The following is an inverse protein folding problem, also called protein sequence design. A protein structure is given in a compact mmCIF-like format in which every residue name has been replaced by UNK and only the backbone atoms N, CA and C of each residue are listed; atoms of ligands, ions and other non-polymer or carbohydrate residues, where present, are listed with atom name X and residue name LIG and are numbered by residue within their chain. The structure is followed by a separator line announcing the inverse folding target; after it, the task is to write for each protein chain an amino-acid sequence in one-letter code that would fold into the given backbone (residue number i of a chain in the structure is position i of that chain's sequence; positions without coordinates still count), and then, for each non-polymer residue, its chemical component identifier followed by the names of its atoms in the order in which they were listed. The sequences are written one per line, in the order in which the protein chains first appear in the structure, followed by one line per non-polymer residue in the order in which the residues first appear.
data_IF_279486565831
#
_entry.id   IF_279486565831
#
_cell.length_a   1.000
_cell.length_b   1.000
_cell.length_c   1.000
_cell.angle_alpha   90.00
_cell.angle_beta   90.00
_cell.angle_gamma   90.00
#
_symmetry.space_group_name_H-M   'P 1'
#
loop_
_entity.id
_entity.type
_entity.pdbx_description
1 polymer ?
#
# COMPACT_ATOMS: atom_id res chain seq x y z
N UNK A 1 33.04 16.00 -3.17
CA UNK A 1 31.60 16.32 -3.38
C UNK A 1 30.55 14.89 -4.51
N UNK A 2 29.94 14.70 -4.00
CA UNK A 2 28.95 13.83 -4.64
C UNK A 2 27.64 14.49 -5.36
N UNK A 3 27.53 14.62 -6.53
CA UNK A 3 26.60 15.24 -7.01
C UNK A 3 25.84 14.63 -8.09
N UNK A 4 24.40 14.61 -8.07
CA UNK A 4 23.16 14.11 -8.46
C UNK A 4 22.71 14.73 -10.11
N UNK A 5 22.32 14.71 -11.16
CA UNK A 5 21.51 15.76 -11.81
C UNK A 5 20.41 14.40 -12.24
N UNK A 6 19.13 14.87 -12.14
CA UNK A 6 17.83 14.38 -11.90
C UNK A 6 16.95 15.22 -12.71
N UNK A 7 16.29 14.44 -13.45
CA UNK A 7 14.75 14.94 -14.52
C UNK A 7 13.83 14.96 -13.40
N UNK A 8 13.07 15.76 -13.57
CA UNK A 8 11.65 16.23 -12.79
C UNK A 8 10.75 15.85 -14.08
N UNK A 9 9.51 14.80 -14.06
CA UNK A 9 8.47 14.69 -15.09
C UNK A 9 7.08 14.59 -14.14
N UNK A 10 6.78 13.83 -14.72
CA UNK A 10 4.97 13.33 -14.05
C UNK A 10 4.81 12.81 -12.81
N UNK A 11 6.06 11.22 -12.51
CA UNK A 11 5.99 10.90 -11.64
C UNK A 11 7.16 10.86 -10.88
N UNK A 12 7.79 11.57 -9.14
CA UNK A 12 8.40 11.68 -8.25
C UNK A 12 9.45 10.78 -7.61
N UNK A 13 8.28 9.28 -7.42
CA UNK A 13 9.26 8.49 -6.79
C UNK A 13 10.04 7.98 -7.19
N UNK A 14 10.53 8.06 -8.17
CA UNK A 14 11.89 7.28 -9.01
C UNK A 14 12.96 8.42 -9.11
N UNK A 15 12.31 9.56 -8.63
CA UNK A 15 13.48 10.55 -8.44
C UNK A 15 14.01 10.48 -6.56
N UNK A 16 13.04 10.33 -5.79
CA UNK A 16 13.23 10.03 -4.42
C UNK A 16 14.36 9.25 -4.07
N UNK A 17 13.63 7.61 -4.99
CA UNK A 17 14.47 6.51 -4.75
C UNK A 17 15.84 6.73 -5.09
N UNK A 18 16.59 7.73 -6.60
CA UNK A 18 17.68 7.45 -6.77
C UNK A 18 18.36 8.35 -5.65
N UNK A 19 18.31 9.32 -4.92
CA UNK A 19 18.58 10.35 -4.58
C UNK A 19 18.92 9.31 -3.29
N UNK A 20 17.77 9.21 -2.58
CA UNK A 20 18.42 8.06 -1.20
C UNK A 20 19.31 6.84 -1.14
N UNK A 21 19.16 6.54 -2.75
CA UNK A 21 19.75 5.04 -2.62
C UNK A 21 21.68 5.42 -2.96
N UNK A 22 21.81 6.93 -3.94
CA UNK A 22 23.26 7.09 -3.35
C UNK A 22 23.52 8.36 -2.95
N UNK A 23 22.67 8.67 -2.16
CA UNK A 23 22.96 9.89 -1.15
C UNK A 23 23.63 11.40 -1.32
N UNK A 24 23.45 11.86 -2.37
CA UNK A 24 24.59 13.20 -3.35
C UNK A 24 23.97 14.26 -2.41
N UNK A 25 25.42 14.76 -2.06
CA UNK A 25 25.90 15.84 -1.39
C UNK A 25 24.63 17.06 -2.05
N UNK A 26 24.79 17.22 -3.01
CA UNK A 26 24.30 18.17 -4.22
C UNK A 26 23.38 17.47 -4.91
N UNK A 27 22.38 18.04 -5.24
CA UNK A 27 21.10 17.87 -6.07
C UNK A 27 20.79 18.59 -7.10
N UNK A 28 20.79 18.47 -8.57
CA UNK A 28 20.47 19.70 -9.54
C UNK A 28 19.25 18.93 -10.20
N UNK A 29 18.18 19.44 -9.81
CA UNK A 29 16.82 19.23 -10.60
C UNK A 29 16.92 20.20 -12.03
N UNK A 30 16.79 19.38 -12.79
CA UNK A 30 16.05 19.74 -14.30
C UNK A 30 14.57 19.69 -14.65
N UNK A 31 13.93 20.62 -15.10
CA UNK A 31 12.53 20.53 -14.85
C UNK A 31 12.16 21.24 -15.93
N UNK A 32 10.51 21.21 -16.26
CA UNK A 32 10.09 22.28 -17.18
C UNK A 32 9.30 22.78 -16.11
N UNK A 33 8.62 24.14 -16.94
CA UNK A 33 7.77 24.92 -16.30
C UNK A 33 6.50 24.41 -15.68
N UNK A 34 6.02 23.03 -16.37
CA UNK A 34 4.86 22.58 -15.46
C UNK A 34 5.51 21.79 -14.57
N UNK A 35 6.99 21.13 -14.44
CA UNK A 35 7.34 20.46 -13.00
C UNK A 35 7.97 20.98 -12.07
N UNK A 36 8.21 21.91 -12.54
CA UNK A 36 9.04 23.07 -10.98
C UNK A 36 8.44 23.22 -10.12
N UNK A 37 7.57 23.28 -9.90
CA UNK A 37 6.21 23.12 -8.41
C UNK A 37 6.39 22.03 -7.87
N UNK A 38 6.41 20.54 -8.55
CA UNK A 38 6.47 19.20 -7.69
C UNK A 38 8.13 19.11 -6.68
N UNK A 39 9.15 19.77 -7.03
CA UNK A 39 10.29 20.08 -6.77
C UNK A 39 10.39 19.91 -4.87
N UNK A 40 9.08 21.08 -5.16
CA UNK A 40 9.07 20.99 -3.11
C UNK A 40 8.57 20.41 -2.41
N UNK A 41 8.10 19.06 -3.24
CA UNK A 41 7.35 18.16 -2.37
C UNK A 41 8.94 16.91 -2.15
N UNK A 42 9.64 17.26 -3.06
CA UNK A 42 11.17 15.90 -2.75
C UNK A 42 12.00 16.82 -1.83
N UNK A 43 12.00 18.59 -2.08
CA UNK A 43 12.89 18.78 -1.30
C UNK A 43 12.62 18.28 0.25
N UNK A 44 11.21 18.67 0.43
CA UNK A 44 10.82 18.59 2.29
C UNK A 44 11.19 16.69 2.63
N UNK A 45 12.03 16.21 2.24
CA UNK A 45 12.53 14.71 2.30
C UNK A 45 13.77 14.92 2.74
N UNK A 46 14.50 15.83 1.85
CA UNK A 46 16.10 15.74 2.11
C UNK A 46 16.71 17.18 2.49
N UNK A 47 16.39 16.77 3.91
CA UNK A 47 17.31 17.35 4.90
C UNK A 47 18.72 17.40 4.96
N UNK A 48 19.70 18.42 5.09
CA UNK A 48 20.65 19.11 5.21
C UNK A 48 21.24 18.78 3.62
N UNK A 49 20.67 18.26 2.34
CA UNK A 49 20.92 18.14 1.01
C UNK A 49 21.33 19.80 0.81
N UNK A 50 21.64 20.37 -0.36
CA UNK A 50 22.13 21.54 -1.34
C UNK A 50 21.42 21.46 -2.49
N UNK A 51 20.92 21.88 -3.26
CA UNK A 51 19.99 22.15 -4.36
C UNK A 51 20.26 23.36 -5.59
N UNK A 52 20.15 22.54 -6.56
CA UNK A 52 19.83 23.99 -7.50
C UNK A 52 18.72 23.16 -8.83
N UNK A 53 17.92 24.77 -9.15
CA UNK A 53 16.83 24.11 -9.97
C UNK A 53 17.35 24.96 -11.18
N UNK A 54 16.98 24.32 -12.38
CA UNK A 54 17.40 24.78 -14.22
C UNK A 54 16.26 24.08 -14.62
N UNK A 55 15.88 25.20 -15.30
CA UNK A 55 14.40 25.10 -16.04
C UNK A 55 15.09 24.91 -17.79
N UNK A 56 14.36 23.92 -18.46
CA UNK A 56 14.54 23.69 -19.55
C UNK A 56 13.49 23.23 -20.43
N UNK A 57 13.44 23.41 -21.75
CA UNK A 57 12.43 22.51 -22.64
C UNK A 57 12.59 21.24 -22.47
N UNK A 58 11.74 20.66 -22.24
CA UNK A 58 12.00 19.20 -21.87
C UNK A 58 11.51 18.15 -23.37
N UNK A 59 11.64 18.95 -24.46
CA UNK A 59 11.26 18.14 -25.70
C UNK A 59 12.21 18.67 -26.73
N UNK A 60 13.61 19.57 -26.29
CA UNK A 60 14.19 20.43 -27.37
C UNK A 60 15.88 19.77 -26.54
N UNK A 61 16.68 18.78 -27.27
CA UNK A 61 17.51 18.13 -27.15
C UNK A 61 18.82 18.82 -26.79
N UNK A 62 19.22 20.33 -27.56
CA UNK A 62 20.56 21.36 -27.66
C UNK A 62 19.70 22.42 -25.97
N UNK A 63 18.50 22.48 -26.14
CA UNK A 63 18.12 23.28 -24.96
C UNK A 63 18.68 22.23 -23.25
N UNK A 64 18.18 20.99 -23.55
CA UNK A 64 18.19 19.60 -22.25
C UNK A 64 20.14 19.90 -22.16
N UNK A 65 20.72 19.45 -23.11
CA UNK A 65 21.89 19.16 -23.40
C UNK A 65 22.83 20.48 -22.68
N UNK A 66 22.21 21.38 -23.41
CA UNK A 66 23.28 22.91 -22.64
C UNK A 66 22.92 23.22 -21.19
N UNK A 67 21.89 22.84 -20.48
CA UNK A 67 21.40 22.98 -19.50
C UNK A 67 22.56 22.43 -18.43
N UNK A 68 22.30 20.63 -18.82
CA UNK A 68 23.48 19.86 -18.23
C UNK A 68 24.50 20.33 -18.21
N UNK A 69 25.39 20.68 -19.78
CA UNK A 69 26.75 21.13 -19.69
C UNK A 69 27.09 22.45 -18.32
N UNK A 70 25.93 23.34 -18.78
CA UNK A 70 26.34 24.44 -17.43
C UNK A 70 26.56 24.16 -16.29
N UNK A 71 25.63 23.11 -15.80
CA UNK A 71 25.61 22.76 -14.46
C UNK A 71 26.95 21.94 -14.24
N UNK A 72 27.57 21.26 -15.32
CA UNK A 72 28.83 20.55 -15.37
C UNK A 72 29.70 21.20 -15.30
N UNK A 73 29.96 22.53 -16.17
CA UNK A 73 30.77 23.75 -15.96
C UNK A 73 30.91 23.70 -14.39
N UNK A 74 30.25 24.04 -13.58
CA UNK A 74 30.42 24.14 -12.24
C UNK A 74 30.94 23.37 -11.33
N UNK A 75 30.65 22.18 -11.92
CA UNK A 75 31.47 21.18 -10.27
C UNK A 75 32.72 21.61 -10.52
N UNK A 76 33.29 20.87 -9.16
CA UNK A 76 34.54 21.18 -8.99
C UNK A 76 35.55 19.74 -9.77
N UNK A 77 36.80 20.03 -9.80
CA UNK A 77 37.26 19.14 -10.41
C UNK A 77 38.07 17.89 -9.71
N UNK A 78 37.29 16.47 -9.50
CA UNK A 78 37.48 15.72 -8.42
C UNK A 78 36.29 15.49 -7.28
N UNK A 79 35.15 16.17 -8.15
CA UNK A 79 33.72 15.74 -7.89
C UNK A 79 32.91 14.88 -8.41
N UNK A 80 32.04 13.61 -7.92
CA UNK A 80 31.51 12.86 -8.59
C UNK A 80 30.54 13.40 -8.79
N UNK A 81 29.90 12.51 -10.51
CA UNK A 81 28.53 13.07 -10.63
C UNK A 81 27.85 11.68 -11.30
N UNK A 82 26.75 11.65 -11.00
CA UNK A 82 25.76 10.87 -11.81
C UNK A 82 24.27 11.03 -12.34
N UNK A 83 23.96 10.98 -13.16
CA UNK A 83 22.70 11.18 -13.90
C UNK A 83 21.12 10.07 -13.14
N UNK A 84 20.58 10.41 -12.90
CA UNK A 84 19.45 9.62 -12.60
C UNK A 84 18.41 9.77 -13.88
N UNK A 85 18.19 8.89 -14.70
CA UNK A 85 17.97 8.60 -15.91
C UNK A 85 16.39 8.16 -15.87
N UNK A 86 15.80 8.14 -14.32
CA UNK A 86 14.39 7.26 -14.30
C UNK A 86 13.35 8.19 -14.70
N UNK A 87 13.75 9.66 -14.55
CA UNK A 87 12.64 10.77 -14.27
C UNK A 87 12.41 11.19 -16.00
N UNK A 88 11.87 12.45 -15.72
CA UNK A 88 11.73 13.57 -17.08
C UNK A 88 11.13 13.24 -18.54
N UNK A 89 10.92 13.55 -19.63
CA UNK A 89 10.84 12.66 -20.64
C UNK A 89 12.33 12.02 -21.51
N UNK A 90 11.88 11.02 -22.71
CA UNK A 90 13.02 10.05 -23.31
C UNK A 90 13.52 11.32 -24.04
N UNK A 91 13.86 12.46 -24.23
CA UNK A 91 14.20 13.36 -25.03
C UNK A 91 15.31 14.11 -24.12
N UNK A 92 15.04 14.38 -23.10
CA UNK A 92 15.59 14.36 -21.77
C UNK A 92 16.68 13.54 -21.21
N UNK A 93 16.30 12.09 -22.04
CA UNK A 93 17.52 10.95 -21.54
C UNK A 93 17.91 10.45 -22.15
N UNK A 94 18.09 11.15 -23.53
CA UNK A 94 19.03 10.64 -24.64
C UNK A 94 20.20 11.57 -24.78
N UNK A 95 19.75 13.11 -24.13
CA UNK A 95 20.71 14.40 -23.97
C UNK A 95 21.43 13.83 -23.14
N UNK A 96 20.62 13.52 -21.87
CA UNK A 96 21.89 12.86 -20.81
C UNK A 96 22.73 11.78 -21.02
N UNK A 97 21.98 10.58 -21.60
CA UNK A 97 23.14 9.71 -22.06
C UNK A 97 24.10 9.66 -23.36
N UNK A 98 23.67 10.97 -24.36
CA UNK A 98 24.89 11.84 -24.82
C UNK A 98 25.92 12.33 -24.26
N UNK A 99 25.55 12.96 -22.99
CA UNK A 99 26.37 13.34 -21.94
C UNK A 99 27.76 12.95 -21.39
N UNK A 100 26.77 11.62 -20.32
CA UNK A 100 27.22 10.60 -20.33
C UNK A 100 28.85 9.56 -21.12
N UNK A 101 28.49 9.38 -22.35
CA UNK A 101 29.43 8.84 -23.21
C UNK A 101 30.32 9.65 -23.62
N UNK A 102 30.27 11.32 -23.83
CA UNK A 102 30.89 12.29 -24.31
C UNK A 102 31.95 12.28 -23.14
N UNK A 103 31.46 12.44 -22.10
CA UNK A 103 32.11 13.00 -20.94
C UNK A 103 32.71 11.56 -19.73
N UNK A 104 32.37 10.57 -20.47
CA UNK A 104 33.03 9.42 -19.30
C UNK A 104 31.88 10.12 -17.81
N UNK A 105 30.78 10.13 -17.59
CA UNK A 105 30.31 10.09 -16.57
C UNK A 105 29.54 8.96 -15.91
N UNK A 106 28.96 9.15 -14.93
CA UNK A 106 27.85 7.57 -14.72
C UNK A 106 26.16 8.22 -14.68
N UNK A 107 25.83 7.20 -14.72
CA UNK A 107 24.19 7.57 -14.73
C UNK A 107 23.70 6.09 -14.31
N UNK A 108 22.34 6.17 -14.09
CA UNK A 108 21.49 4.83 -13.58
C UNK A 108 19.79 5.01 -14.19
N UNK A 109 19.11 3.93 -14.16
CA UNK A 109 18.14 4.05 -14.76
C UNK A 109 17.40 2.70 -13.58
N UNK A 110 15.73 3.36 -12.83
CA UNK A 110 15.75 2.46 -11.84
C UNK A 110 14.22 1.64 -12.60
N UNK A 111 14.40 0.08 -12.38
CA UNK A 111 13.60 -0.62 -13.45
C UNK A 111 12.59 -0.87 -12.07
N UNK A 112 10.95 -1.06 -12.59
CA UNK A 112 10.14 -1.69 -12.05
C UNK A 112 10.26 -3.04 -10.73
N UNK A 113 11.15 -3.34 -10.50
CA UNK A 113 11.53 -4.82 -10.34
C UNK A 113 13.06 -4.23 -9.15
N UNK A 114 12.59 -3.20 -8.25
CA UNK A 114 13.72 -3.20 -7.29
C UNK A 114 14.91 -3.06 -8.00
N UNK A 115 15.21 -3.16 -9.40
CA UNK A 115 17.17 -2.51 -10.06
C UNK A 115 16.91 -1.94 -10.65
N UNK A 116 18.22 -1.24 -10.69
CA UNK A 116 18.50 -0.38 -11.41
C UNK A 116 19.53 -0.67 -12.38
N UNK A 117 19.46 -0.39 -13.76
CA UNK A 117 20.93 -0.08 -14.51
C UNK A 117 21.87 0.88 -14.74
N UNK A 118 22.82 0.58 -14.08
CA UNK A 118 24.03 1.51 -14.43
C UNK A 118 24.62 2.20 -16.11
N UNK A 119 24.98 2.76 -15.52
CA UNK A 119 25.52 3.56 -17.30
C UNK A 119 26.77 4.05 -17.15
N UNK A 120 28.29 4.12 -18.18
CA UNK A 120 27.66 3.17 -18.92
C UNK A 120 27.94 1.40 -19.27
N UNK A 121 27.96 0.94 -18.01
CA UNK A 121 28.79 -0.70 -18.01
C UNK A 121 27.61 -1.38 -18.24
N UNK A 122 25.92 -0.64 -17.59
CA UNK A 122 24.87 -1.62 -18.23
C UNK A 122 24.64 -2.57 -17.21
N UNK A 123 25.33 -2.77 -16.24
CA UNK A 123 25.31 -3.33 -15.14
C UNK A 123 23.97 -3.36 -14.57
N UNK A 124 23.54 -4.46 -13.73
CA UNK A 124 22.17 -4.50 -13.31
C UNK A 124 22.41 -4.15 -11.45
N UNK A 125 22.12 -4.25 -10.57
CA UNK A 125 21.93 -3.98 -8.94
C UNK A 125 21.07 -3.89 -8.57
N UNK A 126 20.48 -4.60 -7.74
CA UNK A 126 19.23 -4.08 -6.79
C UNK A 126 18.92 -3.40 -6.06
N UNK A 127 18.10 -2.50 -5.91
CA UNK A 127 18.06 -1.68 -4.53
C UNK A 127 18.29 -1.86 -3.50
N UNK A 128 19.08 -0.93 -2.58
CA UNK A 128 19.46 -0.95 -0.91
C UNK A 128 18.33 0.16 -0.35
N UNK A 129 18.58 1.18 -0.70
CA UNK A 129 17.21 1.86 -0.17
C UNK A 129 15.51 1.91 -0.15
N UNK A 130 15.59 2.33 1.01
CA UNK A 130 13.96 1.82 1.50
C UNK A 130 12.97 3.05 1.29
N UNK A 131 12.19 3.18 0.87
CA UNK A 131 10.66 4.39 1.08
C UNK A 131 10.06 3.44 1.97
N UNK A 132 9.44 4.01 2.82
CA UNK A 132 8.19 4.10 3.78
C UNK A 132 6.87 4.43 3.03
N UNK A 133 5.63 3.60 3.68
CA UNK A 133 4.42 4.24 3.44
C UNK A 133 3.76 5.92 3.16
N UNK A 134 4.00 6.19 4.66
CA UNK A 134 4.28 7.80 4.55
C UNK A 134 4.79 8.37 3.28
N UNK A 135 6.25 7.89 3.10
CA UNK A 135 6.82 8.53 1.75
C UNK A 135 6.26 8.45 0.51
N UNK A 136 6.33 7.52 0.18
CA UNK A 136 5.23 6.45 -0.92
C UNK A 136 4.11 7.14 -0.96
N UNK A 137 3.19 7.23 -0.08
CA UNK A 137 1.86 8.47 -0.55
C UNK A 137 2.31 9.68 -0.26
N UNK A 138 3.00 10.34 0.29
CA UNK A 138 3.21 11.87 0.27
C UNK A 138 3.82 12.19 -0.95
N UNK A 139 4.88 11.17 -1.59
CA UNK A 139 5.56 11.99 -2.97
C UNK A 139 4.76 11.66 -3.94
N UNK A 140 3.30 11.08 -4.08
CA UNK A 140 2.20 10.62 -5.02
C UNK A 140 1.39 11.73 -4.62
N UNK A 141 1.62 11.91 -3.60
CA UNK A 141 0.54 13.31 -3.36
C UNK A 141 -0.93 12.83 -2.87
N UNK A 142 -0.93 11.98 -2.02
CA UNK A 142 -1.63 11.53 -1.06
C UNK A 142 -1.48 11.66 0.20
N UNK A 143 -2.11 10.94 1.15
CA UNK A 143 -1.70 11.71 3.16
C UNK A 143 -2.67 10.06 3.55
N UNK A 144 -1.97 9.47 4.36
CA UNK A 144 -2.56 8.45 5.37
C UNK A 144 -3.05 9.33 6.74
N UNK A 145 -4.34 9.12 6.66
CA UNK A 145 -5.47 9.78 7.86
C UNK A 145 -4.91 9.09 9.67
N UNK A 146 -4.91 7.51 9.26
CA UNK A 146 -4.84 7.32 10.75
C UNK A 146 -4.32 5.20 9.87
N UNK A 147 -3.82 4.71 10.53
CA UNK A 147 -3.66 3.35 10.47
C UNK A 147 -3.38 2.31 11.73
N UNK A 148 -3.70 1.31 11.71
CA UNK A 148 -3.10 0.34 13.10
C UNK A 148 -1.77 -0.65 12.63
N UNK A 149 -1.33 -0.69 13.50
CA UNK A 149 -0.09 -1.83 13.80
C UNK A 149 0.02 -2.86 14.27
N UNK A 150 0.59 -3.89 14.47
CA UNK A 150 0.06 -5.05 15.07
C UNK A 150 0.23 -4.91 16.51
N UNK A 151 1.20 -3.77 16.82
CA UNK A 151 1.03 -3.35 18.38
C UNK A 151 -0.31 -2.36 18.51
N UNK A 152 -0.73 -2.04 18.31
CA UNK A 152 -2.34 -1.59 18.50
C UNK A 152 -3.18 -2.46 18.34
N UNK A 153 -3.15 -3.91 18.90
CA UNK A 153 -4.06 -4.60 19.53
C UNK A 153 -3.23 -5.60 20.20
N UNK A 154 -3.72 -5.90 21.45
CA UNK A 154 -3.60 -6.65 22.83
C UNK A 154 -4.20 -8.32 22.14
N UNK A 155 -2.71 -8.93 23.39
CA UNK A 155 -3.44 -10.49 23.36
C UNK A 155 -4.66 -10.56 23.27
N UNK A 156 -5.36 -10.03 23.91
CA UNK A 156 -7.02 -10.56 24.11
C UNK A 156 -7.79 -10.19 22.73
N UNK A 157 -7.42 -9.02 22.40
CA UNK A 157 -7.58 -9.02 20.89
C UNK A 157 -7.37 -10.55 19.82
N UNK A 158 -6.48 -10.96 19.93
CA UNK A 158 -6.10 -12.11 19.34
C UNK A 158 -6.74 -12.86 20.04
N UNK A 159 -7.01 -13.39 20.98
CA UNK A 159 -7.93 -14.48 21.51
C UNK A 159 -9.49 -13.87 20.68
N UNK A 160 -9.96 -12.82 20.90
CA UNK A 160 -10.96 -12.60 20.33
C UNK A 160 -11.23 -12.97 18.99
N UNK A 161 -10.40 -12.56 18.22
CA UNK A 161 -10.62 -13.10 16.32
C UNK A 161 -10.55 -14.35 16.56
N UNK A 162 -9.93 -14.99 17.21
CA UNK A 162 -10.10 -16.92 17.14
C UNK A 162 -11.59 -17.21 17.78
N UNK A 163 -12.08 -16.78 18.36
CA UNK A 163 -13.58 -17.42 19.35
C UNK A 163 -14.26 -17.01 17.96
N UNK A 164 -14.13 -15.75 17.39
CA UNK A 164 -15.38 -15.15 16.38
C UNK A 164 -15.22 -15.41 15.63
N UNK A 165 -13.63 -16.43 15.00
CA UNK A 165 -13.67 -17.72 13.42
C UNK A 165 -14.54 -18.89 14.27
N UNK A 166 -14.36 -19.58 15.16
CA UNK A 166 -14.98 -20.71 15.41
C UNK A 166 -16.62 -20.15 15.95
N UNK A 167 -16.94 -19.04 16.13
CA UNK A 167 -18.26 -19.08 16.23
C UNK A 167 -18.90 -18.86 15.32
N UNK A 168 -18.33 -18.36 14.16
CA UNK A 168 -19.17 -18.12 12.57
C UNK A 168 -19.17 -18.98 11.60
N UNK A 169 -17.69 -20.55 12.35
CA UNK A 169 -18.18 -21.36 11.67
C UNK A 169 -19.17 -22.08 12.18
N UNK A 170 -19.30 -22.54 13.23
CA UNK A 170 -20.09 -23.15 14.20
C UNK A 170 -21.60 -22.71 14.05
N UNK A 171 -21.77 -21.84 13.87
CA UNK A 171 -23.07 -20.80 13.88
C UNK A 171 -23.53 -20.35 12.90
N UNK A 172 -22.93 -20.15 11.72
CA UNK A 172 -23.19 -19.49 10.14
C UNK A 172 -24.55 -18.46 10.08
N UNK A 173 -25.47 -19.95 10.43
CA UNK A 173 -27.03 -18.88 9.74
C UNK A 173 -27.31 -18.05 11.65
N UNK A 174 -26.74 -17.80 12.30
CA UNK A 174 -27.12 -16.92 13.89
C UNK A 174 -26.54 -15.86 13.66
N UNK A 175 -24.82 -16.11 12.86
CA UNK A 175 -23.83 -14.85 12.66
C UNK A 175 -24.38 -13.89 11.48
N UNK A 176 -25.25 -14.44 10.72
CA UNK A 176 -26.28 -13.74 9.51
C UNK A 176 -27.21 -13.41 9.65
N UNK A 177 -28.02 -13.84 10.79
CA UNK A 177 -29.66 -12.88 11.06
C UNK A 177 -28.67 -11.96 12.56
N UNK A 178 -27.57 -12.20 13.57
CA UNK A 178 -26.87 -11.13 13.51
C UNK A 178 -26.99 -9.75 13.11
N UNK A 179 -26.42 -10.03 11.95
CA UNK A 179 -25.60 -9.17 11.02
C UNK A 179 -26.64 -8.10 10.56
N UNK A 180 -27.80 -9.02 10.44
CA UNK A 180 -28.83 -8.25 9.21
C UNK A 180 -29.80 -7.43 9.98
N UNK A 181 -29.88 -8.12 11.19
CA UNK A 181 -30.58 -7.17 12.46
C UNK A 181 -29.75 -6.22 13.08
N UNK A 182 -28.52 -6.10 13.41
CA UNK A 182 -27.68 -4.97 13.27
C UNK A 182 -27.92 -4.02 12.24
N UNK A 183 -27.98 -4.28 11.66
CA UNK A 183 -27.75 -3.07 9.69
C UNK A 183 -29.07 -2.81 9.94
N UNK A 184 -30.47 -3.31 10.31
CA UNK A 184 -31.69 -3.39 10.38
C UNK A 184 -32.09 -2.12 11.17
N UNK A 185 -31.34 -2.06 12.54
CA UNK A 185 -31.45 -1.30 13.61
C UNK A 185 -30.53 0.14 13.63
N UNK A 186 -29.50 -0.35 12.75
CA UNK A 186 -28.31 0.79 12.79
C UNK A 186 -27.68 0.99 11.55
N UNK A 187 -28.53 1.75 10.95
CA UNK A 187 -28.14 2.06 9.60
C UNK A 187 -26.38 2.25 9.42
N UNK A 188 -25.95 2.88 10.46
CA UNK A 188 -24.06 3.29 10.57
C UNK A 188 -23.68 2.68 12.12
N UNK A 189 -22.40 2.25 11.76
CA UNK A 189 -21.45 1.66 12.56
C UNK A 189 -21.72 2.77 14.15
N UNK A 190 -21.60 3.98 13.84
CA UNK A 190 -20.79 4.90 14.61
C UNK A 190 -22.54 5.31 15.32
N UNK A 191 -23.58 4.91 14.73
CA UNK A 191 -24.66 4.85 15.71
C UNK A 191 -25.22 3.49 17.19
N UNK A 192 -24.16 2.31 16.69
CA UNK A 192 -24.48 1.61 17.71
C UNK A 192 -23.91 1.81 19.12
N UNK A 193 -25.09 2.02 20.03
CA UNK A 193 -24.24 2.57 21.36
C UNK A 193 -23.51 1.70 22.10
N UNK A 194 -22.42 2.58 22.74
CA UNK A 194 -21.74 2.10 23.49
C UNK A 194 -21.63 0.46 24.06
N UNK A 195 -22.86 0.47 24.88
CA UNK A 195 -23.45 -0.75 25.58
C UNK A 195 -24.87 -0.73 25.14
N UNK A 196 -25.66 -2.40 25.23
CA UNK A 196 -26.85 -2.34 24.55
C UNK A 196 -27.29 -4.09 24.38
N UNK A 197 -28.75 -4.15 24.30
CA UNK A 197 -28.52 -5.82 23.52
C UNK A 197 -29.74 -5.51 22.87
N UNK A 198 -30.25 -6.63 21.71
CA UNK A 198 -30.94 -7.30 20.83
C UNK A 198 -31.29 -8.20 20.68
N UNK A 199 -32.97 -8.20 21.01
CA UNK A 199 -33.57 -9.68 20.53
C UNK A 199 -33.05 -9.86 18.88
N UNK A 200 -32.34 -11.40 18.50
CA UNK A 200 -31.97 -11.35 17.14
C UNK A 200 -33.43 -12.20 16.86
N UNK A 201 -33.71 -13.32 17.43
CA UNK A 201 -34.76 -13.66 17.16
C UNK A 201 -35.47 -14.20 18.14
N UNK A 202 -36.84 -15.29 18.43
CA UNK A 202 -37.15 -15.80 19.73
C UNK A 202 -36.56 -16.25 20.61
N UNK A 203 -35.64 -17.00 19.95
CA UNK A 203 -34.30 -18.01 20.69
C UNK A 203 -33.01 -17.21 21.07
N UNK A 204 -32.49 -15.76 20.17
CA UNK A 204 -31.32 -15.63 20.55
C UNK A 204 -30.76 -14.06 20.59
N UNK A 205 -30.34 -13.90 21.43
CA UNK A 205 -30.21 -12.49 21.89
C UNK A 205 -28.59 -12.33 21.92
N UNK A 206 -28.29 -10.75 21.39
CA UNK A 206 -26.83 -10.43 21.31
C UNK A 206 -26.65 -9.16 22.24
N UNK A 207 -25.90 -8.87 23.48
CA UNK A 207 -25.79 -8.33 24.43
C UNK A 207 -24.09 -7.92 24.18
N UNK A 208 -23.74 -6.36 24.55
CA UNK A 208 -22.79 -5.77 24.15
C UNK A 208 -22.24 -4.68 25.40
N UNK A 209 -20.91 -4.52 25.41
CA UNK A 209 -20.75 -3.03 25.79
C UNK A 209 -19.27 -2.74 25.23
N UNK A 210 -18.80 -1.50 25.95
CA UNK A 210 -17.30 -1.37 25.23
C UNK A 210 -16.49 -2.39 24.74
N UNK A 211 -16.38 -3.45 26.01
CA UNK A 211 -15.38 -4.12 25.80
C UNK A 211 -16.06 -5.72 25.92
N UNK A 212 -16.95 -5.90 25.56
CA UNK A 212 -17.01 -7.72 25.71
C UNK A 212 -18.65 -7.69 24.98
N UNK A 213 -18.74 -8.52 23.80
CA UNK A 213 -19.69 -9.29 23.38
C UNK A 213 -19.92 -10.38 23.66
N UNK A 214 -21.56 -10.69 23.90
CA UNK A 214 -21.82 -11.98 23.81
C UNK A 214 -23.49 -12.45 23.47
N UNK A 215 -23.29 -13.47 23.18
CA UNK A 215 -24.54 -14.12 22.48
C UNK A 215 -25.44 -15.54 23.60
N UNK A 216 -26.63 -15.04 23.29
CA UNK A 216 -27.42 -16.06 23.96
C UNK A 216 -27.97 -16.85 23.25
N UNK A 217 -28.33 -17.88 23.00
CA UNK A 217 -29.04 -19.11 22.39
C UNK A 217 -30.04 -19.99 23.21
N UNK A 218 -31.56 -19.93 23.05
CA UNK A 218 -31.86 -21.22 24.25
C UNK A 218 -31.80 -20.66 25.61
N UNK A 219 -31.23 -19.36 25.92
CA UNK A 219 -31.00 -19.25 27.34
C UNK A 219 -29.77 -19.66 27.70
N UNK A 220 -29.02 -20.26 27.29
CA UNK A 220 -27.88 -20.11 27.06
C UNK A 220 -26.42 -19.27 26.58
N UNK A 221 -25.68 -19.20 26.72
CA UNK A 221 -24.48 -18.30 26.38
C UNK A 221 -23.57 -19.10 25.29
N UNK A 222 -23.57 -18.58 24.23
CA UNK A 222 -22.74 -19.86 23.05
C UNK A 222 -21.75 -19.40 22.57
N UNK A 223 -21.59 -17.80 22.60
CA UNK A 223 -20.65 -16.84 22.64
C UNK A 223 -20.01 -15.96 23.81
N UNK A 224 -18.96 -15.83 23.62
CA UNK A 224 -18.37 -14.55 24.63
C UNK A 224 -16.86 -13.96 23.91
N UNK A 225 -16.75 -12.68 23.81
CA UNK A 225 -15.33 -12.24 23.76
C UNK A 225 -15.06 -10.99 24.50
N UNK A 226 -13.95 -10.55 25.29
CA UNK A 226 -14.04 -9.29 25.79
C UNK A 226 -12.60 -8.84 25.15
N UNK A 227 -12.17 -8.06 24.30
CA UNK A 227 -11.03 -7.30 24.36
C UNK A 227 -11.47 -5.75 24.24
N UNK A 228 -10.30 -5.06 23.97
CA UNK A 228 -10.35 -3.10 24.17
C UNK A 228 -10.69 -2.91 22.83
N UNK A 229 -10.73 -3.63 21.37
CA UNK A 229 -10.97 -3.62 19.85
C UNK A 229 -12.54 -4.64 19.91
N UNK A 230 -13.23 -5.04 20.63
CA UNK A 230 -14.10 -5.66 20.52
C UNK A 230 -14.97 -5.61 19.20
N UNK A 231 -15.70 -4.42 19.66
CA UNK A 231 -16.79 -3.37 18.78
C UNK A 231 -16.30 -3.71 17.35
N UNK A 232 -15.13 -3.16 17.54
CA UNK A 232 -14.85 -2.94 16.49
C UNK A 232 -14.37 -4.49 15.50
N UNK A 233 -13.95 -5.78 16.14
CA UNK A 233 -13.62 -6.71 15.78
C UNK A 233 -15.17 -7.20 15.48
N UNK A 234 -15.77 -7.26 15.55
CA UNK A 234 -17.02 -8.07 15.96
C UNK A 234 -18.07 -7.51 14.54
N UNK A 235 -18.32 -6.05 14.94
CA UNK A 235 -19.17 -5.06 13.85
C UNK A 235 -19.36 -4.41 13.05
N UNK A 236 -17.94 -4.60 12.68
CA UNK A 236 -16.98 -4.02 11.50
C UNK A 236 -16.76 -5.35 10.95
N UNK A 237 -16.97 -6.46 11.15
CA UNK A 237 -16.35 -7.85 10.76
C UNK A 237 -14.30 -7.35 10.53
N UNK A 238 -13.88 -6.58 10.95
CA UNK A 238 -12.76 -6.92 11.64
C UNK A 238 -11.37 -7.70 11.68
N UNK A 239 -12.75 -8.83 12.54
CA UNK A 239 -11.78 -9.90 12.83
C UNK A 239 -10.83 -10.58 11.58
N UNK A 240 -11.23 -10.73 10.83
CA UNK A 240 -10.82 -11.22 9.64
C UNK A 240 -9.19 -10.66 9.02
N UNK A 241 -9.57 -9.56 9.42
CA UNK A 241 -8.26 -8.27 8.61
C UNK A 241 -7.20 -8.38 9.51
N UNK A 242 -7.33 -8.94 10.89
CA UNK A 242 -6.43 -8.81 11.76
C UNK A 242 -5.66 -10.39 11.80
N UNK A 243 -6.98 -11.56 11.66
CA UNK A 243 -6.27 -12.57 11.14
C UNK A 243 -5.21 -12.69 10.18
N UNK A 244 -5.43 -11.95 8.76
CA UNK A 244 -4.56 -12.06 7.73
C UNK A 244 -3.48 -11.34 7.85
N UNK A 245 -3.37 -10.37 8.88
CA UNK A 245 -2.48 -9.60 9.23
C UNK A 245 -1.88 -9.99 9.98
N UNK A 246 -2.04 -10.60 11.05
CA UNK A 246 -1.18 -11.54 12.11
C UNK A 246 -0.40 -12.86 11.03
N UNK A 247 -1.06 -13.52 10.02
CA UNK A 247 -0.15 -14.40 9.50
C UNK A 247 0.85 -13.56 8.34
N UNK A 248 0.17 -12.43 7.79
CA UNK A 248 1.36 -11.55 7.20
C UNK A 248 2.52 -11.33 8.16
N UNK A 249 2.13 -10.61 9.50
CA UNK A 249 3.56 -10.64 10.12
C UNK A 249 4.33 -11.09 10.00
N UNK A 250 4.49 -12.38 9.57
CA UNK A 250 5.26 -13.21 9.92
C UNK A 250 6.29 -13.60 8.71
N UNK A 251 5.94 -13.03 7.64
CA UNK A 251 6.27 -12.60 6.38
C UNK A 251 7.78 -12.07 6.53
N UNK A 252 9.28 -12.20 6.71
CA UNK A 252 9.97 -11.60 6.49
C UNK A 252 10.46 -10.32 5.83
N UNK A 253 9.83 -10.86 4.52
CA UNK A 253 10.24 -9.52 3.51
C UNK A 253 9.06 -8.09 3.88
N UNK A 254 7.95 -8.50 5.00
CA UNK A 254 6.81 -7.48 5.06
C UNK A 254 8.10 -6.08 5.75
N UNK A 255 8.09 -4.83 5.35
CA UNK A 255 9.14 -4.28 6.05
C UNK A 255 8.10 -3.36 7.34
N UNK A 256 7.01 -2.52 6.48
CA UNK A 256 5.73 -2.12 7.04
C UNK A 256 4.40 -2.75 6.63
N UNK A 257 3.85 -3.14 8.02
CA UNK A 257 2.03 -4.01 7.56
C UNK A 257 1.47 -2.88 8.93
N UNK A 258 0.72 -2.02 7.56
CA UNK A 258 -0.10 -1.42 8.00
C UNK A 258 -2.02 -1.92 7.79
N UNK A 259 -2.74 -1.57 8.96
CA UNK A 259 -4.27 -2.34 9.08
C UNK A 259 -5.02 -1.25 9.05
N UNK A 260 -5.96 -0.85 8.26
CA UNK A 260 -7.30 -0.25 8.58
C UNK A 260 -6.79 1.24 8.42
N UNK A 261 -6.22 1.35 6.80
CA UNK A 261 -5.44 2.70 6.64
C UNK A 261 -6.48 3.28 6.12
N UNK A 262 -6.81 4.65 6.60
CA UNK A 262 -7.63 5.71 6.37
C UNK A 262 -7.17 6.22 4.80
N UNK A 263 -7.46 6.76 4.19
CA UNK A 263 -6.96 7.55 2.59
C UNK A 263 -8.20 8.77 3.08
N UNK A 264 -7.47 10.21 3.43
CA UNK A 264 -8.75 11.02 3.22
C UNK A 264 -9.36 11.67 1.93
N UNK A 265 -9.58 12.68 1.54
CA UNK A 265 -9.75 13.35 0.47
C UNK A 265 -8.79 14.53 0.17
N UNK A 266 -8.68 15.28 -0.96
CA UNK A 266 -7.48 16.09 -0.45
C UNK A 266 -7.48 17.45 0.12
N UNK A 267 -8.81 17.81 -0.31
CA UNK A 267 -9.77 18.90 -0.39
C UNK A 267 -10.20 19.20 0.85
N UNK A 268 -10.40 17.59 2.09
CA UNK A 268 -11.26 17.77 2.89
C UNK A 268 -10.03 16.49 3.72
N UNK A 269 -9.45 16.63 4.60
CA UNK A 269 -8.46 15.62 5.17
C UNK A 269 -8.82 15.28 6.62
N UNK A 270 -10.28 15.60 7.21
CA UNK A 270 -11.20 14.87 7.96
C UNK A 270 -12.15 13.98 7.34
N UNK A 271 -12.66 14.03 6.04
CA UNK A 271 -12.93 12.88 5.24
C UNK A 271 -12.48 11.71 5.24
N UNK A 272 -13.26 10.82 5.62
CA UNK A 272 -12.26 9.39 4.70
C UNK A 272 -12.94 9.25 3.38
N UNK A 273 -11.99 9.09 2.07
CA UNK A 273 -12.19 8.75 0.84
C UNK A 273 -12.24 7.58 0.43
N UNK A 274 -11.44 6.87 1.16
CA UNK A 274 -10.78 5.16 0.81
C UNK A 274 -10.53 4.80 2.20
N UNK A 275 -10.99 3.32 2.21
CA UNK A 275 -9.64 2.18 3.18
C UNK A 275 -9.00 1.50 2.38
N UNK A 276 -7.90 1.05 3.26
CA UNK A 276 -7.07 -0.42 2.84
C UNK A 276 -7.04 -1.00 3.79
N UNK A 277 -7.70 -2.35 4.16
CA UNK A 277 -7.92 -3.18 4.77
C UNK A 277 -6.80 -4.24 5.56
N UNK A 278 -5.55 -4.07 4.73
CA UNK A 278 -4.13 -4.25 4.72
C UNK A 278 -3.18 -3.72 3.82
N UNK A 279 -2.61 -2.75 4.31
CA UNK A 279 -1.37 -2.54 3.30
C UNK A 279 0.32 -3.01 3.92
N UNK A 280 0.80 -3.96 2.48
CA UNK A 280 2.83 -4.00 2.96
C UNK A 280 3.26 -3.41 2.17
N UNK A 281 3.89 -2.70 3.01
CA UNK A 281 5.77 -2.28 2.23
C UNK A 281 6.31 -3.10 1.94
N UNK A 282 6.82 -3.64 0.59
CA UNK A 282 8.48 -3.93 1.04
C UNK A 282 10.08 -3.28 0.81
N UNK A 283 9.51 -2.24 1.05
CA UNK A 283 10.43 -1.38 1.13
C UNK A 283 10.56 -0.37 -0.36
N UNK A 284 9.40 -0.28 -0.78
CA UNK A 284 9.34 0.73 -2.22
C UNK A 284 8.24 -0.02 -3.16
N UNK A 285 7.77 -1.12 -3.03
CA UNK A 285 6.76 -2.10 -3.50
C UNK A 285 5.36 -2.37 -2.75
N UNK A 286 4.36 -1.51 -2.94
CA UNK A 286 3.17 -1.39 -2.21
C UNK A 286 2.55 -2.48 -2.40
N UNK A 287 1.90 -3.19 -1.52
CA UNK A 287 0.67 -4.81 -1.70
C UNK A 287 -0.65 -3.93 -1.24
N UNK A 288 -1.24 -3.80 -1.92
CA UNK A 288 -2.83 -3.69 -1.52
C UNK A 288 -3.74 -4.57 -1.24
N UNK A 289 -4.20 -5.26 0.16
CA UNK A 289 -5.07 -6.26 0.50
C UNK A 289 -6.36 -5.93 0.92
N UNK A 290 -7.01 -6.41 0.05
CA UNK A 290 -8.29 -6.22 0.62
C UNK A 290 -9.14 -7.69 1.22
N UNK A 291 -9.87 -7.92 2.46
CA UNK A 291 -10.01 -9.23 3.02
C UNK A 291 -11.82 -9.39 3.18
N UNK A 292 -12.11 -10.35 2.71
CA UNK A 292 -13.31 -10.93 2.64
C UNK A 292 -13.68 -12.06 3.28
N UNK A 293 -14.35 -11.52 4.77
CA UNK A 293 -14.83 -12.89 5.68
C UNK A 293 -15.90 -13.63 5.17
N UNK A 294 -17.26 -13.06 4.14
CA UNK A 294 -18.11 -13.49 3.50
C UNK A 294 -17.94 -13.32 2.17
N UNK A 295 -19.33 -13.17 1.37
CA UNK A 295 -19.52 -13.08 0.10
C UNK A 295 -18.94 -11.51 -0.33
N UNK A 296 -18.01 -12.03 -1.71
CA UNK A 296 -17.10 -11.01 -2.66
C UNK A 296 -18.41 -10.25 -3.61
N UNK A 297 -18.20 -9.58 -4.02
CA UNK A 297 -19.01 -8.60 -4.73
C UNK A 297 -17.97 -7.97 -5.92
N UNK A 298 -18.77 -7.42 -7.64
CA UNK A 298 -17.73 -6.61 -7.82
C UNK A 298 -17.55 -5.72 -7.81
N UNK A 299 -18.34 -4.36 -7.02
CA UNK A 299 -17.92 -3.56 -6.44
C UNK A 299 -16.36 -3.53 -5.48
N UNK A 300 -16.53 -4.70 -4.97
CA UNK A 300 -15.39 -5.04 -3.84
C UNK A 300 -14.20 -4.59 -4.98
N UNK A 301 -13.93 -5.19 -5.51
CA UNK A 301 -13.17 -6.14 -6.64
C UNK A 301 -12.63 -4.34 -7.42
N UNK A 302 -13.57 -3.61 -7.79
CA UNK A 302 -13.73 -2.38 -8.63
C UNK A 302 -12.81 -1.33 -7.73
N UNK A 303 -13.45 -1.17 -6.67
CA UNK A 303 -13.13 -0.36 -5.73
C UNK A 303 -11.50 -0.25 -4.99
N UNK A 304 -10.74 -2.18 -5.01
CA UNK A 304 -9.72 -2.50 -5.20
C UNK A 304 -9.19 -1.88 -6.13
N UNK A 305 -9.18 -2.34 -7.63
CA UNK A 305 -8.44 -1.45 -8.33
C UNK A 305 -8.25 -0.04 -8.51
N UNK A 306 -9.12 0.61 -8.05
CA UNK A 306 -8.98 1.55 -8.36
C UNK A 306 -8.44 2.19 -7.13
N UNK A 307 -8.17 1.77 -6.10
CA UNK A 307 -7.62 2.37 -5.22
C UNK A 307 -5.50 2.02 -5.01
N UNK A 308 -5.81 0.71 -5.28
CA UNK A 308 -4.23 0.49 -5.88
C UNK A 308 -3.98 1.43 -7.06
N UNK A 309 -4.68 1.57 -8.23
CA UNK A 309 -3.89 2.57 -9.32
C UNK A 309 -3.83 3.82 -8.68
N UNK A 310 -5.08 4.51 -8.52
CA UNK A 310 -4.80 5.83 -7.68
C UNK A 310 -3.39 5.80 -6.46
N UNK A 311 -3.39 4.97 -5.29
CA UNK A 311 -2.16 5.29 -4.55
C UNK A 311 -0.84 4.37 -4.40
N UNK A 312 -1.13 3.97 -5.11
CA UNK A 312 -0.04 2.73 -5.56
C UNK A 312 0.85 2.60 -6.93
N UNK A 313 0.39 3.16 -8.05
CA UNK A 313 0.32 3.28 -9.12
C UNK A 313 1.06 1.61 -9.39
N UNK A 314 1.37 1.86 -10.62
CA UNK A 314 1.79 0.91 -11.52
C UNK A 314 2.81 -0.36 -10.76
N UNK A 315 3.41 0.30 -9.83
CA UNK A 315 4.66 -0.82 -9.49
C UNK A 315 4.00 -1.71 -8.32
N UNK A 316 2.76 -1.33 -8.03
CA UNK A 316 1.63 -1.74 -6.96
C UNK A 316 1.37 -2.66 -7.01
N UNK A 317 1.19 -4.05 -5.98
CA UNK A 317 0.29 -5.10 -6.01
C UNK A 317 -1.13 -4.91 -5.50
N UNK A 318 -1.87 -6.09 -5.97
CA UNK A 318 -3.24 -6.35 -5.21
C UNK A 318 -3.37 -7.95 -5.09
N UNK A 319 -4.22 -7.99 -3.69
CA UNK A 319 -4.01 -9.30 -3.23
C UNK A 319 -5.50 -9.48 -2.28
N UNK A 320 -7.02 -10.59 -2.92
CA UNK A 320 -7.90 -10.43 -2.42
C UNK A 320 -7.43 -11.73 -1.40
N UNK A 321 -7.84 -11.41 -0.20
CA UNK A 321 -7.75 -12.56 0.71
C UNK A 321 -8.98 -13.09 1.30
N UNK A 322 -10.02 -13.72 0.90
CA UNK A 322 -11.22 -14.27 1.19
C UNK A 322 -11.02 -15.78 2.04
N UNK A 323 -12.12 -15.66 3.14
CA UNK A 323 -12.13 -16.40 3.55
C UNK A 323 -12.77 -17.82 3.06
N UNK A 324 -13.84 -17.45 1.94
CA UNK A 324 -14.36 -18.21 1.69
C UNK A 324 -14.13 -18.34 -0.06
N UNK A 325 -14.10 -19.50 -1.55
CA UNK A 325 -13.70 -19.14 -2.36
C UNK A 325 -14.68 -18.50 -3.32
N UNK A 326 -14.34 -17.39 -3.73
CA UNK A 326 -15.10 -16.05 -4.57
C UNK A 326 -15.99 -16.85 -6.05
N UNK A 327 -16.63 -16.80 -6.24
CA UNK A 327 -17.58 -17.51 -7.23
C UNK A 327 -16.96 -17.01 -8.88
N UNK A 328 -16.90 -17.83 -9.49
CA UNK A 328 -15.94 -18.04 -11.00
C UNK A 328 -16.23 -16.96 -11.63
N UNK A 329 -16.97 -15.95 -11.79
CA UNK A 329 -17.46 -14.54 -12.28
C UNK A 329 -16.54 -13.49 -11.38
N UNK A 330 -16.47 -13.64 -10.41
CA UNK A 330 -15.62 -12.77 -9.47
C UNK A 330 -13.87 -13.23 -9.88
N UNK A 331 -13.44 -14.58 -9.63
CA UNK A 331 -12.30 -14.91 -10.08
C UNK A 331 -11.64 -14.66 -11.18
N UNK A 332 -12.70 -14.75 -12.22
CA UNK A 332 -12.37 -13.98 -14.01
C UNK A 332 -12.16 -12.47 -13.82
N UNK A 333 -13.44 -11.97 -13.02
CA UNK A 333 -12.82 -10.18 -13.49
C UNK A 333 -11.74 -10.23 -12.56
N UNK A 334 -11.35 -10.48 -11.37
CA UNK A 334 -9.82 -10.78 -10.83
C UNK A 334 -8.82 -10.91 -11.68
N UNK A 335 -8.93 -12.07 -12.34
CA UNK A 335 -7.60 -12.26 -13.27
C UNK A 335 -7.75 -10.69 -14.54
N UNK A 336 -9.04 -10.60 -15.07
CA UNK A 336 -8.67 -9.43 -15.79
C UNK A 336 -8.18 -8.31 -15.33
N UNK A 337 -8.39 -7.86 -14.27
CA UNK A 337 -7.85 -6.63 -13.16
C UNK A 337 -6.60 -6.84 -12.68
N UNK A 338 -5.95 -8.06 -12.48
CA UNK A 338 -4.52 -8.24 -11.99
C UNK A 338 -4.83 -8.31 -10.54
N UNK A 339 -6.04 -9.28 -9.89
CA UNK A 339 -6.39 -8.99 -8.81
C UNK A 339 -5.66 -10.59 -8.11
N UNK A 340 -4.43 -10.84 -7.52
CA UNK A 340 -4.50 -11.97 -7.11
C UNK A 340 -5.75 -12.79 -6.03
N UNK A 341 -5.40 -13.67 -5.98
CA UNK A 341 -6.81 -13.90 -5.05
C UNK A 341 -6.08 -15.02 -4.32
N UNK A 342 -6.12 -15.21 -2.69
CA UNK A 342 -5.78 -16.31 -1.57
C UNK A 342 -7.56 -16.51 -1.11
N UNK A 343 -7.70 -17.84 -0.99
CA UNK A 343 -8.98 -18.06 -0.20
C UNK A 343 -8.68 -19.79 0.36
N UNK A 344 -9.42 -19.65 1.85
CA UNK A 344 -9.04 -20.45 2.56
C UNK A 344 -10.33 -22.07 2.68
N UNK A 345 -11.17 -21.35 2.36
CA UNK A 345 -12.48 -22.67 1.79
C UNK A 345 -13.13 -22.68 1.00
N UNK A 346 -13.50 -23.54 0.25
CA UNK A 346 -14.40 -24.21 -0.73
C UNK A 346 -15.89 -24.78 -0.08
N UNK A 347 -16.63 -24.17 0.20
CA UNK A 347 -17.69 -24.49 1.04
C UNK A 347 -17.12 -24.75 2.50
N UNK A 348 -17.52 -25.56 3.47
CA UNK A 348 -16.83 -26.44 4.58
C UNK A 348 -15.76 -26.60 4.45
N UNK A 349 -14.92 -26.90 3.10
CA UNK A 349 -13.69 -28.04 3.00
C UNK A 349 -12.50 -26.73 3.20
N UNK A 350 -11.48 -27.11 4.35
CA UNK A 350 -10.20 -26.18 4.07
C UNK A 350 -9.84 -26.49 2.80
N UNK A 351 -9.79 -25.31 2.01
CA UNK A 351 -8.34 -25.95 0.67
C UNK A 351 -7.24 -25.63 1.00
N UNK A 352 -7.41 -24.50 1.11
CA UNK A 352 -6.05 -23.58 2.05
C UNK A 352 -5.82 -23.05 2.78
N UNK A 353 -4.91 -23.93 4.06
CA UNK A 353 -4.76 -23.15 5.14
C UNK A 353 -4.32 -21.68 5.08
N UNK A 354 -4.46 -21.34 6.27
CA UNK A 354 -4.10 -19.50 5.80
C UNK A 354 -2.64 -19.74 6.22
N UNK A 355 -1.72 -20.47 6.61
CA UNK A 355 -0.62 -20.49 6.99
C UNK A 355 0.58 -20.35 5.50
N UNK A 356 -0.46 -21.08 4.49
CA UNK A 356 0.26 -20.30 3.23
C UNK A 356 0.28 -19.74 2.03
N UNK A 357 -0.29 -18.30 3.32
CA UNK A 357 -0.63 -16.79 2.43
C UNK A 357 0.84 -16.23 2.39
N UNK A 358 1.87 -16.83 2.93
CA UNK A 358 3.03 -16.14 2.60
C UNK A 358 3.35 -16.92 1.04
N UNK A 359 3.43 -17.99 1.38
CA UNK A 359 3.52 -18.68 -0.46
C UNK A 359 2.76 -17.99 -1.61
N UNK A 360 1.71 -17.06 -0.81
CA UNK A 360 1.00 -16.42 -2.20
C UNK A 360 1.75 -15.44 -2.28
N UNK A 361 2.17 -14.91 -1.36
CA UNK A 361 2.44 -13.26 -1.33
C UNK A 361 4.35 -13.29 -1.91
N UNK A 362 4.56 -14.96 -1.49
CA UNK A 362 6.21 -14.81 -2.25
C UNK A 362 6.02 -15.26 -3.71
N UNK A 363 4.66 -15.59 -4.12
CA UNK A 363 4.69 -15.74 -5.49
C UNK A 363 4.36 -14.18 -6.49
N UNK A 364 3.89 -13.47 -5.27
CA UNK A 364 3.25 -12.40 -5.91
C UNK A 364 4.14 -11.32 -6.43
N UNK A 365 5.35 -11.22 -4.82
CA UNK A 365 6.21 -10.19 -4.97
C UNK A 365 7.47 -10.76 -6.45
N UNK A 366 7.16 -11.88 -6.91
CA UNK A 366 8.38 -11.99 -7.75
C UNK A 366 7.48 -11.70 -8.92
N UNK A 367 5.99 -11.71 -9.46
CA UNK A 367 5.31 -11.32 -10.59
C UNK A 367 5.59 -9.97 -11.06
N UNK A 368 6.62 -9.84 -12.30
CA UNK A 368 6.49 -9.01 -12.74
C UNK A 368 4.87 -8.11 -13.34
N UNK A 369 5.17 -7.00 -13.18
CA UNK A 369 3.88 -5.91 -13.30
C UNK A 369 3.96 -5.85 -14.88
N UNK A 370 3.34 -6.14 -15.97
CA UNK A 370 3.52 -5.86 -17.16
C UNK A 370 2.35 -4.52 -17.94
#
# INVERSE_FOLDING_TARGET
MKHQITFVGGQLLPVLVGIKEFSPDKIHFIVSEESKSKISLIKSFLTGKTFSENICNPFEFASIKATCEKILSKIEQGDEVEFNLTGGTKIMVLAAQSLILEKNLNGFYINQDDTLLQLPSYSIQKLTSEISVKEFLVISGHQLSSSKSMNDFSADDFKSVDEIDRFTLSHDKLILQINSKVRNTYDKLNKIPTAGQLEINKQAKLIWTDKSISVELNGKEVFKIQSPNVRSLFFHASWWELIVAKEISLWSKAKELLIQCELPFKTDTLTTKNEIDVLVNLGGKLIFIECKSGMVKQEDINKMRIVKDTYGGIISKSLLVCRFMPTPTILEKCKELSIDVFFCNAGRTVVNPLSKLINALDKLEKKLTI
#
